data_IF_600835562206
#
_entry.id   IF_600835562206
#
_cell.length_a   1.000
_cell.length_b   1.000
_cell.length_c   1.000
_cell.angle_alpha   90.00
_cell.angle_beta   90.00
_cell.angle_gamma   90.00
#
_symmetry.space_group_name_H-M   'P 1'
#
loop_
_entity.id
_entity.type
_entity.pdbx_description
1 polymer ?
#
# COMPACT_ATOMS: atom_id res chain seq x y z
N UNK A 1 21.56 -27.00 -2.10
CA UNK A 1 20.52 -26.11 -2.16
C UNK A 1 20.47 -25.34 -0.82
N UNK A 2 20.53 -24.16 -0.17
CA UNK A 2 20.42 -24.04 1.50
C UNK A 2 18.96 -23.92 2.08
N UNK A 3 18.92 -24.34 3.17
CA UNK A 3 17.44 -23.61 3.88
C UNK A 3 16.22 -22.29 3.60
N UNK A 4 17.32 -21.35 3.38
CA UNK A 4 17.03 -19.91 3.33
C UNK A 4 16.12 -19.95 1.76
N UNK A 5 16.21 -20.81 0.75
CA UNK A 5 15.21 -20.81 -0.61
C UNK A 5 13.85 -21.28 0.12
N UNK A 6 13.91 -21.61 1.16
CA UNK A 6 12.65 -22.56 1.38
C UNK A 6 11.66 -21.05 2.34
N UNK A 7 12.31 -20.48 2.67
CA UNK A 7 11.24 -18.89 3.66
C UNK A 7 10.83 -18.43 2.05
N UNK A 8 11.17 -17.88 1.14
CA UNK A 8 10.45 -17.08 0.08
C UNK A 8 9.74 -18.19 -0.52
N UNK A 9 10.14 -19.54 -1.12
CA UNK A 9 9.36 -20.41 -1.42
C UNK A 9 8.21 -20.37 -0.86
N UNK A 10 8.24 -20.86 0.68
CA UNK A 10 7.09 -20.69 1.21
C UNK A 10 6.25 -19.76 1.52
N UNK A 11 6.55 -18.60 1.30
CA UNK A 11 5.49 -17.01 0.52
C UNK A 11 5.17 -17.02 -0.18
N UNK A 12 5.73 -17.72 -1.44
CA UNK A 12 4.98 -18.43 -2.99
C UNK A 12 3.91 -18.95 -2.96
N UNK A 13 4.23 -20.13 -2.06
CA UNK A 13 2.53 -20.99 -1.80
C UNK A 13 1.99 -20.59 -0.44
N UNK A 14 2.08 -19.56 0.03
CA UNK A 14 0.85 -18.48 0.67
C UNK A 14 0.10 -17.90 -0.17
N UNK A 15 1.09 -17.29 -0.78
CA UNK A 15 0.48 -16.03 -2.21
C UNK A 15 -0.24 -16.77 -2.78
N UNK A 16 0.10 -17.85 -3.34
CA UNK A 16 -0.87 -18.49 -4.34
C UNK A 16 -2.01 -18.97 -3.80
N UNK A 17 -2.01 -19.96 -2.05
CA UNK A 17 -3.03 -19.89 -1.58
C UNK A 17 -4.25 -18.35 -1.51
N UNK A 18 -3.59 -17.37 -0.71
CA UNK A 18 -4.19 -16.39 -0.76
C UNK A 18 -5.12 -15.53 -1.97
N UNK A 19 -3.87 -15.64 -3.42
CA UNK A 19 -4.83 -15.75 -4.42
C UNK A 19 -5.94 -16.40 -5.25
N UNK A 20 -5.88 -17.86 -4.95
CA UNK A 20 -7.46 -18.51 -5.17
C UNK A 20 -8.34 -18.51 -4.00
N UNK A 21 -7.90 -18.03 -3.54
CA UNK A 21 -9.33 -17.53 -2.67
C UNK A 21 -9.63 -16.04 -2.58
N UNK A 22 -8.59 -15.52 -3.00
CA UNK A 22 -9.69 -14.29 -3.73
C UNK A 22 -10.51 -14.40 -4.71
N UNK A 23 -9.46 -15.05 -5.86
CA UNK A 23 -10.39 -15.51 -7.29
C UNK A 23 -11.84 -15.98 -6.99
N UNK A 24 -11.60 -16.68 -5.76
CA UNK A 24 -12.86 -17.91 -5.87
C UNK A 24 -13.70 -16.45 -5.22
N UNK A 25 -13.92 -15.74 -4.21
CA UNK A 25 -14.51 -15.38 -3.37
C UNK A 25 -14.91 -13.84 -4.24
N UNK A 26 -14.20 -13.00 -4.97
CA UNK A 26 -13.85 -11.97 -5.19
C UNK A 26 -15.20 -11.40 -5.76
N UNK A 27 -16.26 -12.53 -6.72
CA UNK A 27 -17.30 -11.55 -7.33
C UNK A 27 -18.34 -11.40 -6.38
N UNK A 28 -18.52 -12.24 -5.61
CA UNK A 28 -19.03 -11.88 -4.57
C UNK A 28 -18.88 -10.99 -3.79
N UNK A 29 -17.96 -10.79 -3.39
CA UNK A 29 -17.23 -9.33 -2.71
C UNK A 29 -17.57 -7.96 -3.94
N UNK A 30 -17.45 -7.94 -4.34
CA UNK A 30 -17.88 -6.92 -5.71
C UNK A 30 -18.81 -6.74 -5.74
N UNK A 31 -20.23 -7.76 -5.44
CA UNK A 31 -21.44 -7.57 -5.83
C UNK A 31 -22.50 -7.29 -4.31
N UNK A 32 -21.08 -7.21 -3.23
CA UNK A 32 -21.71 -6.90 -2.24
C UNK A 32 -21.05 -5.56 -1.67
N UNK A 33 -20.11 -5.39 -2.12
CA UNK A 33 -19.44 -3.54 -1.64
C UNK A 33 -19.97 -3.18 -2.85
N UNK A 34 -20.52 -3.22 -4.06
CA UNK A 34 -21.26 -2.29 -5.04
C UNK A 34 -22.54 -2.26 -5.00
N UNK A 35 -22.89 -2.93 -3.75
CA UNK A 35 -24.20 -2.16 -3.03
C UNK A 35 -24.80 -1.11 -1.80
N UNK A 36 -23.29 -0.93 -1.49
CA UNK A 36 -22.92 -0.02 -0.35
C UNK A 36 -23.52 1.31 -0.85
N UNK A 37 -23.30 2.19 0.40
CA UNK A 37 -23.13 3.97 0.31
C UNK A 37 -21.97 3.90 -0.02
N UNK A 38 -20.77 3.29 0.15
CA UNK A 38 -19.52 3.34 -0.09
C UNK A 38 -19.19 2.94 -0.99
N UNK A 39 -19.80 3.97 -2.06
CA UNK A 39 -18.94 3.28 -3.59
C UNK A 39 -17.86 3.79 -3.97
N UNK A 40 -16.84 4.68 -4.06
CA UNK A 40 -15.84 4.77 -3.91
C UNK A 40 -14.78 4.56 -2.92
N UNK A 41 -14.82 3.95 -1.56
CA UNK A 41 -14.44 3.66 -0.84
C UNK A 41 -13.61 2.42 -1.25
N UNK A 42 -15.25 1.53 -1.78
CA UNK A 42 -15.43 0.06 -2.37
C UNK A 42 -14.23 0.14 -3.73
N UNK A 43 -14.39 0.89 -4.36
CA UNK A 43 -13.62 0.64 -5.80
C UNK A 43 -12.23 0.92 -5.10
N UNK A 44 -11.71 1.66 -4.39
CA UNK A 44 -10.42 2.40 -3.89
C UNK A 44 -10.01 0.72 -3.87
N UNK A 45 -10.57 -0.21 -2.38
CA UNK A 45 -9.88 -1.46 -1.71
C UNK A 45 -10.21 -2.78 -3.02
N UNK A 46 -11.05 -2.45 -3.68
CA UNK A 46 -10.84 -3.53 -4.87
C UNK A 46 -9.25 -3.40 -6.10
N UNK A 47 -9.82 -2.23 -6.30
CA UNK A 47 -8.10 -2.22 -6.91
C UNK A 47 -6.60 -2.17 -5.86
N UNK A 48 -6.61 -1.43 -5.42
CA UNK A 48 -5.57 -2.15 -3.48
C UNK A 48 -5.49 -3.96 -3.60
N UNK A 49 -6.45 -4.48 -4.17
CA UNK A 49 -6.22 -5.96 -4.01
C UNK A 49 -5.55 -6.31 -4.97
N UNK A 50 -5.82 -5.65 -6.49
CA UNK A 50 -4.99 -6.08 -7.58
C UNK A 50 -3.47 -5.60 -7.40
N UNK A 51 -3.55 -4.15 -7.04
CA UNK A 51 -2.26 -3.53 -7.06
C UNK A 51 -1.00 -3.80 -6.30
N UNK A 52 -1.41 -4.29 -5.32
CA UNK A 52 -0.55 -4.99 -3.90
C UNK A 52 -0.48 -6.93 -4.78
N UNK A 53 -1.33 -7.11 -4.72
CA UNK A 53 -1.41 -8.69 -5.27
C UNK A 53 0.29 -8.00 -6.74
N UNK A 54 0.54 -7.44 -7.47
CA UNK A 54 1.25 -7.33 -8.25
C UNK A 54 2.78 -6.55 -7.81
N UNK A 55 2.47 -6.30 -6.49
CA UNK A 55 3.28 -6.24 -6.36
C UNK A 55 4.34 -6.94 -5.36
N UNK A 56 3.68 -7.39 -4.26
CA UNK A 56 3.63 -8.98 -3.99
C UNK A 56 4.86 -9.79 -4.58
N UNK A 57 4.04 -10.00 -5.70
CA UNK A 57 4.07 -11.36 -6.78
C UNK A 57 5.58 -10.67 -7.17
N UNK A 58 5.74 -9.55 -7.82
CA UNK A 58 6.93 -9.08 -8.05
C UNK A 58 8.31 -9.30 -7.45
N UNK A 59 8.07 -8.70 -5.95
CA UNK A 59 8.65 -8.21 -5.12
C UNK A 59 9.56 -10.33 -4.48
N UNK A 60 8.78 -10.92 -4.55
CA UNK A 60 8.61 -12.46 -4.06
C UNK A 60 9.99 -12.90 -4.98
N UNK A 61 9.39 -12.65 -6.39
CA UNK A 61 9.97 -13.31 -7.52
C UNK A 61 11.60 -12.51 -7.22
N UNK A 62 11.57 -11.17 -7.50
CA UNK A 62 12.74 -10.60 -7.53
C UNK A 62 13.80 -10.42 -6.26
N UNK A 63 13.19 -11.26 -5.28
CA UNK A 63 13.85 -11.59 -3.63
C UNK A 63 14.21 -13.13 -3.95
N UNK A 64 13.95 -13.92 -4.51
CA UNK A 64 14.35 -15.34 -5.05
C UNK A 64 15.25 -15.42 -5.90
N UNK A 65 15.35 -14.13 -6.94
CA UNK A 65 16.13 -13.88 -7.66
C UNK A 65 17.49 -12.60 -7.24
N UNK A 66 17.62 -12.74 -6.00
CA UNK A 66 18.33 -11.75 -5.72
C UNK A 66 18.72 -10.46 -5.79
N UNK A 67 17.54 -9.51 -6.40
CA UNK A 67 17.70 -8.63 -6.94
C UNK A 67 17.03 -7.52 -5.86
N UNK A 68 18.03 -7.37 -5.25
CA UNK A 68 17.53 -6.48 -3.53
C UNK A 68 17.46 -5.15 -4.21
N UNK A 69 18.01 -4.24 -5.35
CA UNK A 69 17.43 -2.95 -5.42
C UNK A 69 16.30 -2.68 -6.45
N UNK A 70 16.15 -3.91 -6.92
CA UNK A 70 14.48 -3.53 -7.68
C UNK A 70 13.71 -3.84 -6.53
N UNK A 71 13.80 -4.75 -5.39
CA UNK A 71 13.15 -5.45 -4.04
C UNK A 71 12.65 -4.03 -3.57
N UNK A 72 13.71 -2.81 -3.19
CA UNK A 72 13.83 -2.36 -2.55
C UNK A 72 12.63 -1.63 -3.06
N UNK A 73 12.77 -0.90 -4.26
CA UNK A 73 12.02 0.53 -5.27
C UNK A 73 10.42 -0.28 -4.96
N UNK A 74 9.98 -1.38 -5.17
CA UNK A 74 8.46 -2.14 -5.46
C UNK A 74 8.06 -2.12 -3.60
N UNK A 75 9.25 -2.41 -2.18
CA UNK A 75 8.48 -2.09 -1.24
C UNK A 75 8.27 -1.02 -1.00
N UNK A 76 9.18 0.22 -1.20
CA UNK A 76 8.80 1.67 -1.34
C UNK A 76 7.22 1.88 -1.61
N UNK A 77 7.13 1.44 -2.64
CA UNK A 77 5.54 1.47 -3.67
C UNK A 77 4.59 0.65 -2.56
N UNK A 78 5.01 -0.57 -2.08
CA UNK A 78 3.62 -1.63 -1.35
C UNK A 78 3.74 -1.06 -0.11
N UNK A 79 4.45 -0.23 0.44
CA UNK A 79 4.18 0.33 1.88
C UNK A 79 3.28 1.54 2.05
N UNK A 80 3.77 2.30 0.75
CA UNK A 80 2.57 3.59 0.19
C UNK A 80 1.69 3.09 0.06
N UNK A 81 0.64 2.28 -0.78
CA UNK A 81 -0.56 1.70 -1.11
C UNK A 81 -0.70 1.10 0.08
N UNK A 82 -0.09 0.62 1.14
CA UNK A 82 -1.27 -0.30 2.29
C UNK A 82 -1.43 1.21 3.40
N UNK A 83 -0.58 2.00 3.14
CA UNK A 83 -0.55 3.47 4.29
C UNK A 83 -2.12 4.26 3.58
N UNK A 84 -2.28 4.15 2.06
CA UNK A 84 -3.51 4.81 1.58
C UNK A 84 -4.28 4.58 1.68
N UNK A 85 -4.44 2.61 1.66
CA UNK A 85 -5.54 1.45 1.75
C UNK A 85 -5.93 1.95 3.50
N UNK A 86 -4.50 1.84 4.06
CA UNK A 86 -5.75 1.90 6.05
C UNK A 86 -6.24 3.34 6.03
N UNK A 87 -5.47 4.68 5.44
CA UNK A 87 -6.23 5.29 5.70
C UNK A 87 -7.74 5.87 5.10
N UNK A 88 -8.02 5.64 4.19
CA UNK A 88 -8.86 5.00 3.68
C UNK A 88 -10.12 4.18 4.30
N UNK A 89 -9.74 3.41 4.88
CA UNK A 89 -10.48 2.24 5.68
C UNK A 89 -10.61 2.85 6.96
N UNK A 90 -9.85 3.67 7.72
CA UNK A 90 -9.91 4.16 8.91
C UNK A 90 -10.89 5.73 8.80
N UNK A 91 -10.29 6.42 8.03
CA UNK A 91 -11.53 7.48 7.97
C UNK A 91 -12.86 7.44 7.25
N UNK A 92 -13.27 5.68 6.46
CA UNK A 92 -14.08 5.72 5.80
C UNK A 92 -15.32 5.16 7.05
N UNK A 93 -14.67 4.68 8.19
CA UNK A 93 -15.32 4.06 9.24
C UNK A 93 -15.35 5.15 10.32
N UNK A 94 -14.49 5.88 10.56
CA UNK A 94 -14.90 7.29 11.85
C UNK A 94 -16.05 8.36 11.36
N UNK A 95 -15.48 8.67 9.83
CA UNK A 95 -16.34 9.48 9.67
C UNK A 95 -18.17 9.02 8.80
N UNK A 96 -18.20 7.64 8.95
CA UNK A 96 -19.28 6.90 8.27
C UNK A 96 -19.68 7.20 6.96
N UNK A 97 -18.96 7.71 6.02
CA UNK A 97 -18.90 8.37 5.03
C UNK A 97 -18.36 7.48 3.92
N UNK A 98 -18.46 8.00 2.57
CA UNK A 98 -17.75 7.73 1.06
C UNK A 98 -16.68 8.59 0.53
N UNK A 99 -16.85 9.59 1.50
CA UNK A 99 -16.01 11.11 1.05
C UNK A 99 -15.16 11.03 1.09
N UNK A 100 -13.88 10.39 1.64
CA UNK A 100 -12.57 9.78 1.53
C UNK A 100 -12.45 8.72 0.27
N UNK A 101 -13.16 8.14 -0.60
CA UNK A 101 -13.27 7.60 -1.30
C UNK A 101 -13.34 8.63 -2.62
N UNK A 102 -14.17 9.62 -2.31
CA UNK A 102 -14.56 10.47 -3.78
C UNK A 102 -13.46 11.37 -3.54
N UNK A 103 -12.81 11.57 -2.64
CA UNK A 103 -11.64 12.86 -2.72
C UNK A 103 -10.15 12.02 -3.39
N UNK A 104 -10.50 10.42 -2.90
CA UNK A 104 -9.11 9.92 -3.40
C UNK A 104 -9.11 9.65 -4.91
N UNK A 105 -10.43 9.63 -5.32
CA UNK A 105 -10.78 8.95 -7.13
C UNK A 105 -11.00 10.47 -7.81
N UNK A 106 -11.82 11.79 -7.31
CA UNK A 106 -11.76 12.70 -8.01
C UNK A 106 -10.28 13.61 -8.09
N UNK A 107 -10.27 13.75 -6.00
CA UNK A 107 -9.22 15.71 -5.88
C UNK A 107 -8.42 15.27 -5.84
N UNK A 108 -7.47 13.93 -5.57
CA UNK A 108 -6.36 13.71 -5.81
C UNK A 108 -6.14 13.55 -7.26
N UNK A 109 -6.45 12.68 -8.26
CA UNK A 109 -6.83 12.83 -9.94
C UNK A 109 -6.46 14.50 -9.82
N UNK A 110 -7.39 14.86 -9.51
CA UNK A 110 -7.10 16.47 -10.07
C UNK A 110 -5.76 16.88 -9.67
N UNK A 111 -5.12 16.26 -8.20
CA UNK A 111 -4.02 17.46 -8.17
C UNK A 111 -3.04 16.47 -8.73
N UNK A 112 -2.44 15.18 -9.17
CA UNK A 112 -1.95 14.45 -9.98
C UNK A 112 -1.86 15.49 -11.32
N UNK A 113 -3.13 15.31 -12.29
CA UNK A 113 -3.11 16.33 -13.14
C UNK A 113 -2.63 17.51 -13.40
N UNK A 114 -2.99 18.52 -12.20
CA UNK A 114 -2.53 19.79 -12.54
C UNK A 114 -1.33 19.86 -12.37
N UNK A 115 -0.25 19.29 -10.79
CA UNK A 115 1.29 19.01 -10.70
C UNK A 115 1.39 18.53 -12.10
N UNK A 116 1.33 17.61 -12.69
CA UNK A 116 1.68 17.63 -14.31
C UNK A 116 1.95 18.89 -14.85
N UNK A 117 0.31 19.14 -15.02
CA UNK A 117 0.29 20.05 -16.01
C UNK A 117 1.13 21.16 -15.55
N UNK A 118 1.37 21.67 -14.74
CA UNK A 118 2.03 23.11 -13.73
C UNK A 118 3.84 22.68 -14.41
N UNK A 119 4.08 21.49 -14.44
CA UNK A 119 5.08 20.89 -14.32
C UNK A 119 5.72 21.15 -15.90
N UNK A 120 4.71 20.89 -17.11
CA UNK A 120 5.10 20.77 -18.12
C UNK A 120 4.86 22.44 -18.43
N UNK A 121 3.82 22.83 -18.08
CA UNK A 121 3.93 24.22 -18.59
C UNK A 121 5.58 24.96 -18.44
N UNK A 122 5.99 24.82 -17.08
CA UNK A 122 7.65 25.71 -16.35
C UNK A 122 8.32 25.15 -17.12
N UNK A 123 8.47 23.77 -17.74
CA UNK A 123 9.43 23.29 -18.59
C UNK A 123 9.46 24.15 -19.64
N UNK A 124 7.95 24.20 -20.38
CA UNK A 124 8.12 25.33 -21.88
C UNK A 124 7.74 26.20 -21.82
N UNK A 125 7.65 27.08 -20.64
CA UNK A 125 8.32 28.57 -20.39
C UNK A 125 9.68 28.62 -20.48
N UNK A 126 10.70 27.60 -19.78
CA UNK A 126 11.99 27.83 -19.75
C UNK A 126 12.37 27.44 -21.20
N UNK A 127 12.01 26.53 -21.84
CA UNK A 127 12.65 26.12 -23.21
C UNK A 127 12.10 26.84 -24.73
N UNK A 128 10.98 27.32 -24.85
CA UNK A 128 10.00 27.97 -25.78
C UNK A 128 9.09 28.97 -25.09
N UNK A 129 9.74 29.93 -24.61
CA UNK A 129 9.28 31.51 -23.74
C UNK A 129 8.05 31.80 -24.86
N UNK A 130 7.74 31.69 -25.93
CA UNK A 130 7.36 32.16 -26.82
C UNK A 130 5.59 31.09 -27.40
N UNK A 131 5.50 30.72 -26.69
CA UNK A 131 4.26 29.44 -26.57
C UNK A 131 3.45 29.82 -25.21
N UNK A 132 2.13 29.83 -25.21
CA UNK A 132 0.68 30.25 -24.77
C UNK A 132 1.34 29.54 -22.98
N UNK A 133 1.74 30.36 -22.77
CA UNK A 133 1.23 29.99 -20.61
C UNK A 133 0.42 30.04 -19.88
N UNK A 134 0.01 28.87 -19.56
CA UNK A 134 -1.49 28.13 -18.76
C UNK A 134 -1.08 28.74 -17.33
N UNK A 135 -2.22 29.42 -16.94
CA UNK A 135 -2.10 30.20 -15.83
C UNK A 135 -2.62 29.09 -15.00
N UNK A 136 -1.57 28.56 -13.68
CA UNK A 136 -2.05 27.37 -12.79
C UNK A 136 -3.04 28.12 -11.76
N UNK A 137 -2.50 29.10 -11.33
CA UNK A 137 -2.96 29.93 -9.74
C UNK A 137 -4.94 30.21 -9.83
N UNK A 138 -5.37 29.87 -8.72
CA UNK A 138 -6.29 30.38 -8.47
C UNK A 138 -7.20 29.52 -7.26
N UNK A 139 -7.85 30.30 -5.99
CA UNK A 139 -8.52 29.06 -5.11
C UNK A 139 -8.57 27.93 -5.20
N UNK A 140 -9.66 27.99 -6.65
CA UNK A 140 -10.14 25.97 -6.70
C UNK A 140 -9.03 25.07 -6.98
N UNK A 141 -7.85 25.98 -7.76
CA UNK A 141 -6.68 24.75 -8.09
C UNK A 141 -5.70 24.75 -6.23
N UNK A 142 -5.91 25.62 -5.82
CA UNK A 142 -5.47 25.95 -4.30
C UNK A 142 -5.99 24.73 -3.46
N UNK A 143 -7.49 24.87 -3.27
CA UNK A 143 -8.33 23.69 -2.94
C UNK A 143 -8.20 22.24 -3.34
N UNK A 144 -8.02 22.05 -4.64
CA UNK A 144 -7.54 20.93 -5.22
C UNK A 144 -6.09 20.17 -4.48
N UNK A 145 -5.17 21.19 -4.46
CA UNK A 145 -3.48 20.89 -4.02
C UNK A 145 -3.48 20.92 -2.21
N UNK A 146 -4.50 21.31 -1.53
CA UNK A 146 -4.72 21.27 -0.15
C UNK A 146 -5.24 19.70 0.03
N UNK A 147 -6.18 19.14 -0.63
CA UNK A 147 -6.99 18.09 -0.82
C UNK A 147 -5.84 16.96 -1.47
N UNK A 148 -5.07 17.52 -2.31
CA UNK A 148 -4.18 16.52 -2.47
C UNK A 148 -2.56 16.34 -1.19
N UNK A 149 -2.84 17.01 -0.63
CA UNK A 149 -1.73 16.49 0.75
C UNK A 149 -2.45 15.79 1.75
N UNK A 150 -3.78 15.93 1.88
CA UNK A 150 -4.30 14.55 2.63
C UNK A 150 -3.54 12.92 2.73
N UNK A 151 -3.73 12.80 1.44
CA UNK A 151 -3.19 11.45 0.94
C UNK A 151 -1.48 11.08 0.99
N UNK A 152 -0.57 12.23 1.12
CA UNK A 152 0.67 12.62 1.90
C UNK A 152 0.95 11.30 2.53
N UNK A 153 2.37 10.54 2.56
CA UNK A 153 2.36 9.60 3.79
C UNK A 153 2.52 10.16 4.95
N UNK A 154 3.13 11.48 4.86
CA UNK A 154 3.11 12.04 6.37
C UNK A 154 1.76 12.46 7.28
N UNK A 155 0.99 12.71 6.32
CA UNK A 155 -0.17 13.52 6.87
C UNK A 155 -1.23 12.26 7.31
N UNK A 156 -1.06 11.11 6.13
CA UNK A 156 -1.53 9.83 6.45
C UNK A 156 -0.82 9.29 7.86
N UNK A 157 0.21 9.08 8.14
CA UNK A 157 0.57 8.56 9.27
C UNK A 157 0.06 9.44 10.60
N UNK A 158 0.34 10.57 10.65
CA UNK A 158 0.10 11.75 11.62
C UNK A 158 -1.66 11.46 11.78
N UNK A 159 -2.46 11.37 10.70
CA UNK A 159 -3.78 11.20 10.73
C UNK A 159 -4.51 9.59 11.75
N UNK A 160 -3.45 8.45 11.28
CA UNK A 160 -3.84 6.99 11.75
C UNK A 160 -3.20 7.71 12.94
N UNK A 161 -1.99 8.01 13.77
CA UNK A 161 -1.65 8.22 14.95
C UNK A 161 -2.68 8.96 15.88
N UNK A 162 -3.27 10.00 15.04
CA UNK A 162 -4.45 10.87 16.03
C UNK A 162 -6.03 10.15 16.35
N UNK A 163 -5.94 9.43 14.87
CA UNK A 163 -7.33 8.62 14.98
C UNK A 163 -7.20 7.32 15.34
N UNK A 164 -6.44 6.52 15.82
CA UNK A 164 -5.54 4.79 16.22
C UNK A 164 -6.21 4.90 17.58
N UNK A 165 -6.93 5.40 18.30
CA UNK A 165 -7.30 5.67 19.63
C UNK A 165 -8.13 4.74 20.32
N UNK A 166 -7.71 3.08 21.34
CA UNK A 166 -7.90 2.43 22.06
C UNK A 166 -9.54 2.48 22.17
N UNK A 167 -10.47 2.21 21.53
CA UNK A 167 -11.67 1.78 21.49
C UNK A 167 -11.71 0.56 20.07
N UNK A 168 -11.62 -0.43 21.20
CA UNK A 168 -11.60 -2.09 20.98
C UNK A 168 -12.46 -2.66 19.14
N UNK A 169 -11.54 -2.23 18.29
CA UNK A 169 -11.53 -2.79 16.97
C UNK A 169 -10.55 -3.37 16.35
N UNK A 170 -10.60 -4.90 16.77
CA UNK A 170 -9.26 -5.34 16.37
C UNK A 170 -8.62 -5.64 15.76
N UNK A 171 -8.88 -5.37 14.34
CA UNK A 171 -8.26 -4.74 12.78
C UNK A 171 -7.17 -3.32 13.36
N UNK A 172 -7.80 -2.48 13.87
CA UNK A 172 -6.94 -1.10 13.76
C UNK A 172 -6.07 -1.16 15.39
N UNK A 173 -6.13 -1.99 16.36
CA UNK A 173 -5.18 -2.70 17.39
C UNK A 173 -4.02 -3.44 16.28
N UNK A 174 -3.94 -3.97 15.44
CA UNK A 174 -2.95 -4.83 14.74
C UNK A 174 -1.76 -3.66 13.94
N UNK A 175 -1.92 -2.65 13.84
CA UNK A 175 -1.41 -1.28 13.35
C UNK A 175 -1.27 -0.32 14.50
N UNK A 176 -0.35 -1.00 15.63
CA UNK A 176 0.45 -0.28 16.30
C UNK A 176 0.87 1.10 16.39
N UNK A 177 1.45 2.06 16.99
CA UNK A 177 2.27 3.50 16.78
C UNK A 177 3.29 2.73 16.62
N UNK A 178 4.30 2.20 16.91
CA UNK A 178 6.05 1.40 16.83
C UNK A 178 5.64 0.83 15.24
N UNK A 179 4.43 -0.05 14.92
CA UNK A 179 4.30 -1.02 13.80
C UNK A 179 4.41 0.85 12.25
N UNK A 180 3.11 1.45 12.69
CA UNK A 180 3.32 2.37 11.83
C UNK A 180 4.46 3.34 11.79
N UNK A 181 5.67 3.81 13.01
CA UNK A 181 6.48 4.07 13.14
C UNK A 181 7.88 4.06 12.11
N UNK A 182 7.93 2.13 12.41
CA UNK A 182 8.99 1.63 11.93
C UNK A 182 8.31 1.77 10.59
N UNK A 183 7.15 1.36 10.10
CA UNK A 183 6.66 1.49 8.25
C UNK A 183 7.15 2.47 7.53
N UNK A 184 7.04 3.70 8.58
CA UNK A 184 7.12 5.30 7.70
C UNK A 184 8.83 5.27 7.72
N UNK A 185 9.52 4.88 8.67
CA UNK A 185 11.04 4.83 8.51
C UNK A 185 11.57 3.54 7.48
N UNK A 186 11.23 2.80 7.55
CA UNK A 186 11.51 1.74 6.15
C UNK A 186 11.14 2.65 5.24
N UNK A 187 9.77 3.75 5.05
CA UNK A 187 9.57 4.08 3.43
C UNK A 187 10.70 5.35 2.84
N UNK A 188 11.10 6.11 4.43
CA UNK A 188 12.03 7.28 4.29
C UNK A 188 13.04 6.56 3.62
N UNK A 189 14.08 5.20 4.46
CA UNK A 189 15.31 4.88 4.49
C UNK A 189 15.51 4.33 2.44
N UNK A 190 14.16 3.86 2.12
CA UNK A 190 14.43 3.64 1.03
C UNK A 190 13.86 4.60 -0.59
N UNK A 191 13.39 5.53 0.13
CA UNK A 191 13.54 6.68 -0.97
C UNK A 191 14.48 7.19 -1.80
N UNK A 192 15.72 7.33 -0.87
CA UNK A 192 17.33 7.39 -1.21
C UNK A 192 17.33 6.58 -2.73
N UNK A 193 17.09 5.02 -2.43
CA UNK A 193 17.55 4.25 -3.36
C UNK A 193 16.21 4.42 -4.53
N UNK A 194 15.08 5.20 -4.30
CA UNK A 194 14.23 4.83 -5.45
C UNK A 194 14.65 6.19 -6.79
N UNK A 195 15.47 7.47 -5.97
CA UNK A 195 15.84 8.10 -6.15
C UNK A 195 17.09 8.41 -6.87
N UNK A 196 17.92 7.12 -6.88
CA UNK A 196 19.15 6.87 -7.40
C UNK A 196 20.41 7.69 -6.34
N UNK A 197 19.55 8.38 -5.07
CA UNK A 197 20.35 9.79 -4.50
C UNK A 197 21.89 8.27 -3.61
N UNK A 198 22.86 8.96 -3.14
CA UNK A 198 24.11 9.04 -2.90
C UNK A 198 23.81 7.83 -1.85
N UNK A 199 23.21 8.11 -1.01
CA UNK A 199 23.23 7.29 0.48
C UNK A 199 22.35 6.05 0.36
N UNK A 200 21.52 5.61 -0.81
CA UNK A 200 20.80 4.53 -1.79
C UNK A 200 22.01 3.59 -2.36
N UNK A 201 22.86 4.26 -2.89
CA UNK A 201 23.46 3.93 -3.29
C UNK A 201 25.09 2.83 -2.51
N UNK A 202 25.73 4.00 -1.73
CA UNK A 202 26.23 3.65 -0.75
C UNK A 202 25.94 2.59 0.06
N UNK A 203 24.52 2.78 0.61
CA UNK A 203 23.65 1.25 1.57
C UNK A 203 23.81 0.19 0.21
N UNK A 204 23.67 -0.08 -0.48
CA UNK A 204 23.78 -1.08 -1.41
C UNK A 204 24.96 -1.70 -1.65
N UNK A 205 25.39 -0.94 -1.93
CA UNK A 205 27.35 -1.22 -1.90
C UNK A 205 27.43 -2.21 -0.51
N UNK A 206 27.06 -1.49 0.06
CA UNK A 206 27.84 -1.70 1.69
C UNK A 206 26.95 -3.19 1.91
N UNK A 207 25.63 -3.79 1.81
CA UNK A 207 24.85 -4.49 1.95
C UNK A 207 25.52 -5.70 1.16
N UNK A 208 25.93 -5.45 -0.20
CA UNK A 208 26.27 -6.50 -0.81
C UNK A 208 27.87 -7.44 -0.13
N UNK A 209 28.33 -6.09 0.62
CA UNK A 209 29.72 -7.16 1.33
C UNK A 209 29.52 -8.04 2.71
N UNK A 210 28.09 -8.14 2.88
CA UNK A 210 27.49 -9.16 3.99
C UNK A 210 26.69 -9.69 3.57
N UNK A 211 26.81 -11.13 3.08
CA UNK A 211 25.96 -11.94 2.44
C UNK A 211 25.07 -12.11 3.36
N UNK A 212 25.11 -12.65 4.98
CA UNK A 212 23.82 -13.03 5.53
C UNK A 212 22.92 -11.91 5.93
N UNK A 213 23.29 -10.64 5.88
CA UNK A 213 22.46 -9.56 6.11
C UNK A 213 21.71 -8.90 4.61
N UNK A 214 22.61 -9.20 3.78
CA UNK A 214 22.04 -9.19 2.38
C UNK A 214 21.02 -10.19 2.09
N UNK A 215 20.69 -11.52 2.69
CA UNK A 215 20.09 -12.45 2.19
C UNK A 215 19.05 -12.28 3.49
N UNK A 216 19.24 -11.92 4.69
CA UNK A 216 18.43 -11.06 5.30
C UNK A 216 17.24 -10.30 5.27
N UNK A 217 17.94 -9.26 4.42
CA UNK A 217 17.02 -8.43 3.87
C UNK A 217 15.99 -8.61 2.85
N UNK A 218 16.77 -9.73 1.96
CA UNK A 218 15.48 -10.41 0.85
C UNK A 218 14.47 -11.09 1.35
N UNK A 219 14.90 -11.84 2.62
CA UNK A 219 13.63 -12.56 3.44
C UNK A 219 13.08 -11.22 4.09
N UNK A 220 13.55 -10.20 4.56
CA UNK A 220 12.67 -9.09 5.06
C UNK A 220 12.18 -8.58 4.27
N UNK A 221 11.77 -8.58 3.10
CA UNK A 221 11.26 -7.35 1.89
C UNK A 221 10.21 -8.85 1.52
N UNK A 222 10.54 -9.74 1.28
CA UNK A 222 9.31 -11.02 0.91
C UNK A 222 8.39 -10.76 1.82
N UNK A 223 9.08 -10.90 3.34
CA UNK A 223 8.14 -11.16 4.36
C UNK A 223 7.17 -10.06 4.47
N UNK A 224 7.54 -8.92 4.84
CA UNK A 224 6.67 -7.52 4.50
C UNK A 224 5.77 -7.53 3.72
N UNK A 225 6.28 -7.31 2.10
CA UNK A 225 5.16 -7.42 1.33
C UNK A 225 4.55 -8.45 1.00
N UNK A 226 4.33 -9.50 1.53
CA UNK A 226 2.92 -10.62 2.11
C UNK A 226 2.36 -10.44 3.13
N UNK A 227 2.86 -9.67 3.99
CA UNK A 227 2.31 -9.40 5.44
C UNK A 227 1.52 -8.40 5.00
N UNK A 228 1.87 -6.93 4.28
CA UNK A 228 1.47 -5.85 3.69
C UNK A 228 -0.13 -5.94 2.79
N UNK A 229 0.23 -7.01 1.43
CA UNK A 229 -0.84 -7.49 0.81
C UNK A 229 -1.87 -8.29 1.96
N UNK A 230 -1.72 -9.37 2.14
CA UNK A 230 -2.31 -9.77 3.16
C UNK A 230 -3.33 -9.09 4.20
N UNK A 231 -2.44 -8.06 4.87
CA UNK A 231 -3.31 -7.42 5.79
C UNK A 231 -4.08 -6.15 5.01
N UNK A 232 -4.00 -6.05 3.36
CA UNK A 232 -5.00 -5.15 3.26
C UNK A 232 -6.10 -5.80 2.51
N UNK A 233 -5.69 -7.02 1.90
CA UNK A 233 -6.75 -7.74 1.77
C UNK A 233 -7.65 -8.15 2.64
N UNK A 234 -7.02 -8.75 3.65
CA UNK A 234 -7.82 -8.79 5.38
C UNK A 234 -8.97 -8.18 5.33
N UNK A 235 -8.45 -6.53 5.29
CA UNK A 235 -9.57 -5.44 5.62
C UNK A 235 -10.01 -4.90 5.11
N UNK A 236 -9.99 -5.60 2.89
CA UNK A 236 -10.74 -4.95 2.35
C UNK A 236 -12.48 -5.81 2.74
N UNK A 237 -11.96 -7.30 3.08
CA UNK A 237 -12.57 -8.67 3.22
C UNK A 237 -13.72 -8.12 4.32
N UNK A 238 -13.20 -7.57 5.05
CA UNK A 238 -14.06 -7.28 7.04
C UNK A 238 -14.60 -6.16 6.49
N UNK A 239 -14.01 -4.80 5.66
CA UNK A 239 -15.04 -3.84 5.34
C UNK A 239 -16.19 -4.90 4.74
N UNK A 240 -16.11 -5.55 3.71
CA UNK A 240 -17.32 -6.22 3.10
C UNK A 240 -17.77 -6.48 4.09
N UNK A 241 -17.27 -7.66 4.98
CA UNK A 241 -18.48 -8.21 5.89
C UNK A 241 -18.85 -7.11 7.21
N UNK A 242 -18.41 -6.25 7.52
CA UNK A 242 -19.06 -4.84 8.22
C UNK A 242 -20.52 -4.19 7.28
N UNK A 243 -20.31 -4.14 5.97
CA UNK A 243 -21.50 -4.02 5.27
C UNK A 243 -22.77 -4.70 5.10
N UNK A 244 -22.17 -6.02 4.89
CA UNK A 244 -23.19 -7.17 4.59
C UNK A 244 -22.78 -8.34 5.08
N UNK A 245 -23.31 -8.48 5.98
CA UNK A 245 -23.19 -10.08 7.40
C UNK A 245 -23.01 -11.42 6.39
N UNK A 246 -23.54 -11.44 5.23
CA UNK A 246 -23.59 -12.85 3.85
C UNK A 246 -21.39 -13.07 3.75
N UNK A 247 -20.94 -11.91 3.56
CA UNK A 247 -19.59 -11.60 3.44
C UNK A 247 -18.80 -12.58 4.55
N UNK A 248 -19.43 -13.02 6.11
CA UNK A 248 -18.24 -13.58 7.09
C UNK A 248 -17.82 -14.44 6.77
N UNK A 249 -18.51 -15.43 6.04
CA UNK A 249 -17.85 -16.86 5.07
C UNK A 249 -16.57 -16.46 4.62
N UNK A 250 -16.54 -15.55 3.55
CA UNK A 250 -15.23 -14.77 3.06
C UNK A 250 -14.14 -14.43 3.94
N UNK A 251 -14.86 -13.80 4.73
CA UNK A 251 -13.67 -12.79 5.62
C UNK A 251 -12.79 -13.85 6.44
N UNK A 252 -13.65 -14.50 6.80
CA UNK A 252 -13.20 -15.97 7.61
C UNK A 252 -12.05 -16.95 7.13
N UNK A 253 -12.50 -17.35 5.99
CA UNK A 253 -11.62 -18.18 5.09
C UNK A 253 -10.41 -17.53 5.02
N UNK A 254 -10.33 -15.94 4.86
CA UNK A 254 -8.97 -15.00 4.17
C UNK A 254 -8.38 -14.73 5.98
N UNK A 255 -9.06 -14.74 6.64
CA UNK A 255 -8.02 -14.66 8.27
C UNK A 255 -7.38 -15.58 8.28
N UNK A 256 -8.10 -16.99 8.17
CA UNK A 256 -7.28 -18.31 8.93
C UNK A 256 -6.21 -18.68 7.79
N UNK A 257 -5.95 -18.35 6.96
CA UNK A 257 -4.74 -18.51 5.86
C UNK A 257 -3.80 -17.88 6.52
N UNK A 258 -3.97 -17.04 7.61
CA UNK A 258 -2.94 -16.23 8.96
C UNK A 258 -2.07 -17.47 9.57
N UNK A 259 -3.16 -17.78 10.19
CA UNK A 259 -2.92 -18.81 11.54
C UNK A 259 -2.06 -20.52 10.94
N UNK A 260 -2.17 -20.47 9.92
CA UNK A 260 -1.31 -21.58 9.10
C UNK A 260 0.20 -21.15 9.54
N UNK A 261 0.22 -20.11 9.54
CA UNK A 261 2.09 -19.64 9.16
C UNK A 261 2.12 -19.74 10.67
N UNK A 262 1.82 -19.90 11.74
CA UNK A 262 2.05 -19.88 13.71
C UNK A 262 2.38 -21.37 13.42
N UNK A 263 1.96 -22.55 13.05
CA UNK A 263 2.37 -23.77 13.23
C UNK A 263 3.58 -24.31 12.01
N UNK A 264 4.32 -23.28 11.03
CA UNK A 264 5.42 -23.76 10.44
C UNK A 264 6.73 -23.00 11.29
N UNK A 265 6.69 -22.06 12.24
CA UNK A 265 7.38 -21.43 13.04
C UNK A 265 7.86 -21.98 14.21
N UNK A 266 7.66 -23.03 14.82
CA UNK A 266 8.40 -23.86 15.88
C UNK A 266 9.30 -24.63 15.18
#
# INVERSE_FOLDING_TARGET
>A
MSDKNNKIKNLFDLNNKLAKEIQSSLPAIIKSLGKTRFKYTSKAFLSFILKSGYLNSAILELSGNRNVYATAILTRSMIEHNFRHLYIYVRSLNDDSDDVGKRYYKTLKGSEDLESFTKINNYNKAVYPEKTNWNTKGEHNKAIREVGKEFRIEQIFFYLIANNNNKKDEIVERFKKEYLLQRLVDYTNLSSGVHGGPFGELAFFNLQKDKDKFDKTLEKFAGDSFNLHFSLVEATYLFAYLMDDKMQSHYEKIKNLREVKKNYGK
#
